data_IF_672911756591
#
_entry.id   IF_672911756591
#
_cell.length_a   1.000
_cell.length_b   1.000
_cell.length_c   1.000
_cell.angle_alpha   90.00
_cell.angle_beta   90.00
_cell.angle_gamma   90.00
#
_symmetry.space_group_name_H-M   'P 1'
#
loop_
_entity.id
_entity.type
_entity.pdbx_description
1 polymer ?
#
# COMPACT_ATOMS: atom_id res chain seq x y z
N UNK A 1 17.14 -25.13 -9.29
CA UNK A 1 17.87 -24.19 -8.73
C UNK A 1 17.17 -22.96 -9.18
N UNK A 2 17.47 -22.21 -7.81
CA UNK A 2 17.01 -20.73 -7.63
C UNK A 2 16.78 -20.07 -8.28
N UNK A 3 16.03 -19.32 -8.87
CA UNK A 3 15.95 -18.23 -10.11
C UNK A 3 16.39 -16.78 -9.53
N UNK A 4 17.81 -16.34 -9.46
CA UNK A 4 17.98 -15.09 -8.71
C UNK A 4 17.24 -13.81 -9.18
N UNK A 5 17.12 -13.77 -10.63
CA UNK A 5 16.25 -12.72 -11.96
C UNK A 5 14.60 -12.25 -11.32
N UNK A 6 14.26 -13.91 -11.27
CA UNK A 6 12.58 -13.66 -10.70
C UNK A 6 12.43 -13.46 -9.02
N UNK A 7 13.19 -13.47 -8.42
CA UNK A 7 13.27 -12.92 -7.09
C UNK A 7 13.54 -11.84 -6.82
N UNK A 8 14.57 -10.89 -7.87
CA UNK A 8 14.91 -9.68 -7.97
C UNK A 8 13.61 -8.70 -8.11
N UNK A 9 13.32 -9.20 -9.06
CA UNK A 9 11.89 -8.81 -10.09
C UNK A 9 10.37 -8.71 -8.98
N UNK A 10 10.55 -10.39 -8.87
CA UNK A 10 9.25 -10.00 -8.11
C UNK A 10 9.09 -9.38 -6.46
N UNK A 11 10.57 -9.42 -6.03
CA UNK A 11 10.56 -8.09 -5.02
C UNK A 11 10.12 -7.14 -5.06
N UNK A 12 10.83 -6.55 -6.11
CA UNK A 12 10.72 -5.04 -6.50
C UNK A 12 9.23 -4.94 -6.70
N UNK A 13 8.40 -5.77 -7.50
CA UNK A 13 7.15 -5.22 -8.20
C UNK A 13 6.11 -5.43 -7.08
N UNK A 14 6.50 -6.42 -5.59
CA UNK A 14 5.47 -6.65 -4.67
C UNK A 14 5.56 -5.53 -3.55
N UNK A 15 6.73 -4.77 -3.38
CA UNK A 15 7.65 -3.68 -3.05
C UNK A 15 6.57 -2.50 -3.57
N UNK A 16 6.42 -2.12 -4.71
CA UNK A 16 6.28 -0.83 -4.99
C UNK A 16 4.37 -1.06 -5.36
N UNK A 17 3.58 -2.15 -5.55
CA UNK A 17 2.79 -2.51 -4.83
C UNK A 17 2.24 -2.51 -3.11
N UNK A 18 3.00 -2.95 -2.32
CA UNK A 18 2.99 -2.53 -0.94
C UNK A 18 2.66 -1.09 -0.72
N UNK A 19 3.92 -0.48 -1.04
CA UNK A 19 4.35 0.76 -0.72
C UNK A 19 2.28 1.66 -0.95
N UNK A 20 2.08 1.64 -2.07
CA UNK A 20 1.24 1.97 -2.31
C UNK A 20 -0.33 1.91 -1.05
N UNK A 21 -0.11 0.47 -1.01
CA UNK A 21 -0.97 0.74 0.23
C UNK A 21 -0.63 0.83 1.90
N UNK A 22 0.67 1.33 1.77
CA UNK A 22 1.16 1.64 3.23
C UNK A 22 2.18 0.35 3.88
N UNK A 23 2.13 -0.73 3.12
CA UNK A 23 2.54 -1.61 3.71
C UNK A 23 4.05 -1.75 3.79
N UNK A 24 4.59 -2.28 4.67
CA UNK A 24 6.77 -2.36 4.67
C UNK A 24 6.71 -3.40 3.73
N UNK A 25 7.85 -2.87 2.81
CA UNK A 25 8.70 -3.91 1.99
C UNK A 25 9.03 -5.20 2.52
N UNK A 26 8.59 -6.41 1.81
CA UNK A 26 9.39 -7.60 2.05
C UNK A 26 10.81 -7.54 1.80
N UNK A 27 11.52 -8.30 2.24
CA UNK A 27 12.59 -9.22 2.05
C UNK A 27 13.09 -10.17 1.89
N UNK A 28 14.08 -10.52 0.87
CA UNK A 28 14.56 -11.71 0.28
C UNK A 28 14.53 -13.14 1.54
N UNK A 29 14.09 -13.78 1.25
CA UNK A 29 14.69 -15.07 2.22
C UNK A 29 14.76 -16.37 1.15
N UNK A 30 15.76 -17.31 1.51
CA UNK A 30 16.82 -18.10 0.49
C UNK A 30 15.92 -19.38 1.13
N UNK A 31 15.27 -19.79 2.25
CA UNK A 31 14.83 -20.64 2.67
C UNK A 31 13.41 -21.32 1.88
N UNK A 32 12.89 -19.47 2.08
CA UNK A 32 11.36 -19.81 1.43
C UNK A 32 11.61 -19.81 -0.72
N UNK A 33 12.27 -19.13 -0.82
CA UNK A 33 13.19 -19.18 -2.21
C UNK A 33 13.30 -20.47 -2.60
N UNK A 34 13.71 -21.39 -2.29
CA UNK A 34 14.12 -22.52 -1.96
C UNK A 34 12.69 -23.93 -1.55
N UNK A 35 11.81 -23.31 -1.00
CA UNK A 35 11.04 -23.94 -0.82
C UNK A 35 9.66 -23.65 -1.92
N UNK A 36 9.59 -22.41 -2.45
CA UNK A 36 9.24 -22.43 -3.31
C UNK A 36 9.40 -22.82 -4.57
N UNK A 37 10.51 -22.52 -4.92
CA UNK A 37 11.43 -23.42 -6.16
C UNK A 37 11.10 -25.31 -5.70
N UNK A 38 10.99 -25.68 -5.35
CA UNK A 38 10.70 -27.31 -5.03
C UNK A 38 9.45 -27.67 -5.26
N UNK A 39 8.43 -26.27 -4.30
CA UNK A 39 6.57 -26.53 -4.94
C UNK A 39 6.32 -25.97 -6.51
N UNK A 40 6.84 -25.17 -7.44
CA UNK A 40 7.41 -25.29 -8.46
C UNK A 40 7.36 -26.48 -9.41
N UNK A 41 8.63 -27.24 -9.12
CA UNK A 41 8.88 -28.29 -9.65
C UNK A 41 7.64 -29.23 -9.78
N UNK A 42 7.72 -29.60 -8.61
CA UNK A 42 5.93 -30.34 -8.28
C UNK A 42 4.74 -29.98 -9.06
N UNK A 43 4.74 -29.04 -9.37
CA UNK A 43 3.21 -28.08 -9.57
C UNK A 43 4.05 -28.39 -11.41
N UNK A 44 5.19 -28.48 -11.52
CA UNK A 44 5.34 -28.50 -13.18
C UNK A 44 5.21 -30.16 -13.30
N UNK A 45 5.72 -31.13 -12.96
CA UNK A 45 5.80 -32.43 -12.57
C UNK A 45 4.23 -32.95 -12.90
N UNK A 46 3.31 -32.29 -11.89
CA UNK A 46 1.97 -32.81 -11.66
C UNK A 46 1.20 -32.22 -12.63
N UNK A 47 1.64 -31.41 -13.30
CA UNK A 47 0.92 -30.30 -14.25
C UNK A 47 -0.52 -29.67 -13.05
N UNK A 48 -0.82 -29.68 -11.73
CA UNK A 48 -2.15 -29.87 -11.26
C UNK A 48 -1.51 -28.33 -10.23
N UNK A 49 -2.93 -27.67 -10.80
CA UNK A 49 -2.29 -25.71 -9.70
C UNK A 49 -2.91 -26.33 -8.38
N UNK A 50 -2.11 -26.58 -7.26
CA UNK A 50 -2.71 -26.81 -5.81
C UNK A 50 -1.85 -26.05 -5.21
N UNK A 51 -2.39 -26.18 -3.54
CA UNK A 51 -1.54 -24.94 -2.94
C UNK A 51 -0.52 -26.35 -2.25
N UNK A 52 0.25 -25.36 -1.15
CA UNK A 52 1.72 -26.79 -0.65
C UNK A 52 0.70 -27.17 0.87
N UNK A 53 0.70 -28.43 0.68
CA UNK A 53 0.67 -29.02 2.64
C UNK A 53 0.98 -28.04 3.88
N UNK A 54 1.97 -27.21 3.63
CA UNK A 54 2.84 -26.59 4.42
C UNK A 54 2.14 -25.31 5.28
N UNK A 55 1.60 -25.46 6.28
CA UNK A 55 1.02 -24.05 7.45
C UNK A 55 1.74 -22.99 7.78
N UNK A 56 2.62 -23.02 7.10
CA UNK A 56 4.03 -22.32 8.13
C UNK A 56 3.94 -21.11 7.40
N UNK A 57 4.25 -21.33 5.94
CA UNK A 57 4.10 -19.29 5.17
C UNK A 57 2.68 -19.58 4.38
N UNK A 58 2.49 -18.20 3.84
CA UNK A 58 1.95 -17.50 2.68
C UNK A 58 2.12 -18.39 1.77
N UNK A 59 1.20 -18.34 1.13
CA UNK A 59 1.15 -18.78 -0.34
C UNK A 59 0.55 -18.02 -1.61
N UNK A 60 1.21 -17.56 -2.82
CA UNK A 60 0.40 -17.47 -3.91
C UNK A 60 1.43 -18.32 -5.58
N UNK A 61 0.59 -18.70 -6.22
CA UNK A 61 0.61 -19.40 -7.14
C UNK A 61 -0.12 -18.63 -8.36
N UNK A 62 0.72 -18.89 -9.60
CA UNK A 62 0.74 -18.70 -10.99
C UNK A 62 0.75 -19.74 -11.67
N UNK A 63 0.14 -19.90 -12.84
CA UNK A 63 0.93 -20.47 -13.88
C UNK A 63 0.23 -20.08 -14.97
N UNK A 64 0.87 -20.13 -16.51
CA UNK A 64 0.74 -19.96 -17.98
C UNK A 64 1.03 -21.03 -19.22
N UNK A 65 0.08 -21.40 -20.04
CA UNK A 65 0.83 -22.03 -21.01
C UNK A 65 1.84 -21.22 -22.03
N UNK A 66 2.84 -21.92 -22.17
CA UNK A 66 4.05 -20.90 -22.96
C UNK A 66 4.11 -21.46 -24.65
N UNK A 67 3.29 -22.35 -24.70
CA UNK A 67 3.09 -22.65 -26.16
C UNK A 67 3.29 -21.05 -27.27
N UNK A 68 4.64 -21.11 -28.12
CA UNK A 68 4.68 -19.78 -28.63
C UNK A 68 4.69 -18.56 -27.94
N UNK A 69 5.31 -18.54 -27.27
CA UNK A 69 5.06 -17.38 -25.79
C UNK A 69 6.43 -16.91 -25.15
N UNK A 70 6.88 -15.89 -24.67
CA UNK A 70 8.49 -15.74 -23.76
C UNK A 70 8.11 -16.71 -22.75
N UNK A 71 9.42 -15.83 -21.89
CA UNK A 71 9.48 -16.66 -20.26
C UNK A 71 8.13 -16.24 -19.75
N UNK A 72 7.16 -16.97 -18.69
CA UNK A 72 6.81 -16.28 -17.92
C UNK A 72 7.72 -15.78 -16.47
N UNK A 73 7.24 -14.28 -16.25
CA UNK A 73 7.87 -13.63 -15.42
C UNK A 73 7.42 -13.34 -14.27
N UNK A 74 8.13 -12.24 -13.30
CA UNK A 74 7.24 -12.32 -12.06
C UNK A 74 6.30 -11.08 -12.37
N UNK A 75 6.39 -10.30 -13.13
CA UNK A 75 5.98 -8.99 -13.73
C UNK A 75 4.63 -9.71 -14.02
N UNK A 76 4.10 -10.77 -14.91
CA UNK A 76 3.27 -11.35 -15.18
C UNK A 76 2.32 -11.94 -14.24
N UNK A 77 2.97 -12.80 -13.08
CA UNK A 77 2.46 -13.42 -11.89
C UNK A 77 1.80 -12.54 -10.87
N UNK A 78 3.19 -11.49 -10.56
CA UNK A 78 2.69 -10.44 -9.42
C UNK A 78 1.18 -9.69 -10.51
N UNK A 79 1.28 -8.82 -11.35
CA UNK A 79 -0.07 -7.99 -11.83
C UNK A 79 -1.36 -8.96 -11.34
N UNK A 80 -1.20 -10.31 -12.15
CA UNK A 80 -2.42 -11.15 -12.04
C UNK A 80 -3.03 -11.55 -10.05
N UNK A 81 -1.92 -11.68 -9.51
CA UNK A 81 -2.30 -11.57 -7.90
C UNK A 81 -2.97 -10.34 -7.63
N UNK A 82 -2.42 -9.59 -8.18
CA UNK A 82 -2.57 -8.08 -7.29
C UNK A 82 -3.81 -7.26 -8.45
N UNK A 83 -4.21 -7.48 -9.60
CA UNK A 83 -5.33 -7.46 -10.06
C UNK A 83 -6.61 -8.09 -9.45
N UNK A 84 -6.61 -8.98 -8.47
CA UNK A 84 -7.78 -9.32 -7.56
C UNK A 84 -8.06 -8.80 -6.63
N UNK A 85 -7.02 -7.22 -5.97
CA UNK A 85 -7.82 -6.28 -5.37
C UNK A 85 -9.01 -5.45 -5.83
N UNK A 86 -9.37 -5.81 -7.35
CA UNK A 86 -10.16 -4.68 -7.97
C UNK A 86 -11.53 -4.91 -7.56
N UNK A 87 -11.43 -6.52 -6.66
CA UNK A 87 -12.97 -7.26 -6.53
C UNK A 87 -12.71 -7.62 -5.00
N UNK A 88 -11.87 -7.57 -4.52
CA UNK A 88 -11.67 -7.06 -2.99
C UNK A 88 -12.45 -6.46 -2.00
N UNK A 89 -13.38 -7.20 -1.29
CA UNK A 89 -14.35 -6.72 -0.54
C UNK A 89 -13.38 -6.28 0.98
N UNK A 90 -12.61 -4.90 0.80
CA UNK A 90 -12.24 -4.50 3.00
C UNK A 90 -12.85 -4.70 3.99
N UNK A 91 -14.18 -5.55 3.76
CA UNK A 91 -14.89 -5.25 4.82
C UNK A 91 -15.41 -6.82 5.03
N UNK A 92 -14.83 -7.86 4.33
CA UNK A 92 -15.02 -8.96 4.22
C UNK A 92 -13.83 -10.13 5.05
N UNK A 93 -14.13 -10.97 5.37
CA UNK A 93 -12.48 -12.03 6.00
C UNK A 93 -11.79 -12.67 3.93
N UNK A 94 -11.46 -13.65 4.35
CA UNK A 94 -10.70 -14.59 3.27
C UNK A 94 -11.81 -14.72 2.44
N UNK A 95 -11.25 -14.47 0.89
CA UNK A 95 -12.21 -15.51 -0.06
C UNK A 95 -10.83 -16.19 -1.00
N UNK A 96 -11.33 -17.00 -1.90
CA UNK A 96 -10.44 -17.77 -2.72
C UNK A 96 -10.07 -16.78 -3.72
N UNK A 97 -10.89 -15.91 -4.12
CA UNK A 97 -11.21 -14.93 -5.32
C UNK A 97 -10.03 -14.34 -5.06
N UNK A 98 -9.65 -13.22 -3.90
CA UNK A 98 -8.82 -12.65 -3.58
C UNK A 98 -7.95 -13.14 -2.71
N UNK A 99 -7.59 -13.98 -2.27
CA UNK A 99 -6.64 -14.70 -1.42
C UNK A 99 -5.27 -14.32 -2.37
N UNK A 100 -4.98 -13.97 -3.26
CA UNK A 100 -3.74 -13.38 -3.39
C UNK A 100 -3.01 -12.14 -3.69
N UNK A 101 -3.94 -11.75 -3.41
CA UNK A 101 -3.90 -9.71 -3.45
C UNK A 101 -3.75 -9.89 -2.24
N UNK A 102 -4.53 -10.19 -1.11
CA UNK A 102 -4.58 -10.05 0.35
C UNK A 102 -3.03 -10.63 0.78
N UNK A 103 -2.78 -11.90 0.08
CA UNK A 103 -1.31 -12.19 0.99
C UNK A 103 -0.42 -11.67 0.19
N UNK A 104 -0.06 -10.75 -1.06
CA UNK A 104 0.78 -9.79 -1.57
C UNK A 104 0.02 -8.34 -0.37
N UNK A 105 0.01 -8.00 -0.72
CA UNK A 105 -0.28 -6.52 0.78
C UNK A 105 -0.48 -6.95 2.18
N UNK A 106 -0.61 -8.30 2.62
CA UNK A 106 -0.42 -8.27 3.73
C UNK A 106 0.53 -7.75 4.91
N UNK A 107 0.35 -6.65 5.79
CA UNK A 107 1.07 -5.92 6.25
C UNK A 107 1.86 -6.66 7.48
N UNK A 108 1.64 -7.75 7.52
CA UNK A 108 2.60 -8.80 8.56
C UNK A 108 3.86 -9.77 7.98
N UNK A 109 3.26 -9.68 6.53
CA UNK A 109 4.60 -10.35 5.84
C UNK A 109 5.24 -9.22 5.44
N UNK A 110 6.79 -10.38 6.45
CA UNK A 110 8.15 -9.50 5.99
C UNK A 110 9.50 -10.08 4.89
N UNK A 111 9.03 -11.36 5.26
CA UNK A 111 9.84 -12.06 4.13
C UNK A 111 9.14 -12.71 2.95
N UNK A 112 9.58 -12.97 1.67
CA UNK A 112 9.18 -13.81 0.34
C UNK A 112 10.48 -14.25 -0.19
N UNK A 113 9.49 -15.00 -0.80
CA UNK A 113 10.66 -16.30 -1.90
C UNK A 113 10.26 -16.87 -3.07
N UNK A 114 10.49 -16.55 -4.01
CA UNK A 114 10.07 -16.79 -5.48
C UNK A 114 10.60 -18.42 -6.08
N UNK A 115 10.62 -18.81 -6.86
CA UNK A 115 10.40 -20.10 -7.30
C UNK A 115 9.67 -20.27 -8.74
N UNK A 116 10.43 -21.12 -9.66
CA UNK A 116 9.81 -20.90 -10.94
C UNK A 116 10.03 -22.22 -12.01
N UNK A 117 9.47 -23.20 -12.18
CA UNK A 117 9.28 -24.41 -12.97
C UNK A 117 8.76 -24.50 -14.69
N UNK A 118 9.07 -24.79 -15.26
CA UNK A 118 8.53 -25.79 -16.23
C UNK A 118 8.18 -26.73 -17.12
N UNK A 119 7.06 -27.59 -17.63
CA UNK A 119 6.54 -28.53 -17.53
C UNK A 119 7.38 -29.83 -18.48
N UNK A 120 7.54 -30.86 -18.03
CA UNK A 120 8.91 -31.52 -18.92
C UNK A 120 8.62 -31.73 -20.55
N UNK A 121 7.47 -31.54 -20.93
CA UNK A 121 6.60 -31.40 -22.23
C UNK A 121 7.19 -29.68 -23.07
N UNK A 122 7.41 -28.57 -21.76
CA UNK A 122 7.56 -27.21 -22.28
C UNK A 122 6.40 -26.57 -22.42
N UNK A 123 5.54 -27.00 -22.18
CA UNK A 123 3.86 -26.68 -22.46
C UNK A 123 3.35 -25.51 -21.73
N UNK A 124 3.69 -25.85 -20.20
CA UNK A 124 3.45 -24.83 -19.10
C UNK A 124 4.50 -24.25 -18.24
N UNK A 125 4.15 -23.72 -17.85
CA UNK A 125 4.82 -22.62 -16.56
C UNK A 125 4.61 -21.91 -15.28
N UNK A 126 5.00 -22.56 -14.30
CA UNK A 126 4.75 -22.22 -12.54
C UNK A 126 5.55 -21.34 -11.79
N UNK A 127 4.83 -20.76 -11.49
CA UNK A 127 5.29 -19.29 -10.38
C UNK A 127 4.87 -19.85 -9.16
N UNK A 128 5.71 -19.70 -8.20
CA UNK A 128 5.27 -19.82 -6.63
C UNK A 128 5.79 -18.47 -5.75
N UNK A 129 4.79 -18.18 -5.03
CA UNK A 129 5.46 -17.00 -3.83
C UNK A 129 5.41 -17.59 -2.67
N UNK A 130 6.50 -17.69 -1.76
CA UNK A 130 6.36 -17.80 0.30
C UNK A 130 6.47 -17.03 0.58
N UNK A 131 5.58 -16.58 1.41
CA UNK A 131 5.54 -15.37 2.50
C UNK A 131 5.87 -15.87 3.79
N UNK A 132 6.96 -15.11 4.66
CA UNK A 132 6.70 -15.39 6.66
C UNK A 132 6.67 -13.87 7.07
N UNK A 133 6.03 -13.39 7.82
CA UNK A 133 4.92 -14.65 8.61
C UNK A 133 3.91 -14.56 7.15
N UNK A 134 2.89 -15.89 7.53
CA UNK A 134 1.70 -16.22 6.50
C UNK A 134 1.04 -15.15 6.69
N UNK A 135 0.42 -14.75 5.70
CA UNK A 135 -0.89 -13.77 5.93
C UNK A 135 -2.81 -14.76 5.72
N UNK A 136 -3.32 -14.05 5.45
CA UNK A 136 -4.82 -14.69 4.95
C UNK A 136 -5.36 -15.11 6.46
N UNK A 137 -4.50 -14.24 7.55
CA UNK A 137 -5.14 -15.22 8.83
C UNK A 137 -6.54 -14.60 9.38
N UNK A 138 -7.63 -15.29 9.27
CA UNK A 138 -9.02 -15.27 10.12
C UNK A 138 -9.00 -14.29 11.18
N UNK A 139 -9.66 -13.46 11.25
CA UNK A 139 -10.01 -12.25 11.81
C UNK A 139 -9.06 -11.27 11.86
N UNK A 140 -7.80 -11.18 10.80
CA UNK A 140 -6.61 -9.84 10.78
C UNK A 140 -6.33 -9.42 9.90
N UNK A 141 -7.95 -9.47 9.02
CA UNK A 141 -8.00 -8.93 7.31
C UNK A 141 -7.88 -7.20 7.76
N UNK A 142 -8.91 -6.72 9.20
CA UNK A 142 -8.84 -5.18 8.78
C UNK A 142 -7.40 -4.28 9.21
N UNK A 143 -6.57 -5.44 9.37
CA UNK A 143 -5.21 -4.62 10.49
C UNK A 143 -4.13 -5.00 8.58
N UNK A 144 -4.05 -6.05 8.26
CA UNK A 144 -3.41 -6.42 7.69
C UNK A 144 -3.39 -6.19 5.79
N UNK A 145 -4.62 -5.81 5.57
CA UNK A 145 -5.54 -5.33 4.05
C UNK A 145 -6.00 -4.10 3.87
N UNK A 146 -4.99 -3.13 3.74
CA UNK A 146 -5.29 -1.57 3.70
C UNK A 146 -5.16 -1.04 2.42
N UNK A 147 -6.86 -0.35 2.44
CA UNK A 147 -6.61 0.66 1.30
C UNK A 147 -5.36 1.09 0.48
N UNK A 148 -5.60 0.83 -0.89
CA UNK A 148 -4.31 2.08 -1.47
C UNK A 148 -4.11 3.35 -1.18
N UNK A 149 -3.67 3.91 -0.97
CA UNK A 149 -3.25 5.55 -0.68
C UNK A 149 -3.71 6.19 -1.87
N UNK A 150 -4.96 6.65 -1.41
CA UNK A 150 -5.04 8.05 -2.49
C UNK A 150 -3.83 8.55 -3.40
N UNK A 151 -4.14 8.66 -4.39
CA UNK A 151 -2.76 9.92 -4.97
C UNK A 151 -3.17 11.54 -4.53
N UNK A 152 -2.67 12.03 -3.46
CA UNK A 152 -2.88 13.56 -3.46
C UNK A 152 -3.16 14.30 -4.71
N UNK A 153 -4.70 13.97 -4.92
CA UNK A 153 -4.49 14.79 -6.38
C UNK A 153 -5.28 16.12 -5.18
N UNK A 154 -3.98 17.21 -5.84
CA UNK A 154 -3.97 18.52 -5.55
C UNK A 154 -5.65 19.20 -5.06
N UNK A 155 -5.58 18.87 -3.78
CA UNK A 155 -7.36 19.18 -3.69
C UNK A 155 -7.17 20.93 -4.30
N UNK A 156 -8.45 20.62 -4.81
CA UNK A 156 -9.08 22.03 -5.89
C UNK A 156 -9.84 22.51 -4.54
N UNK A 157 -9.89 22.31 -3.76
CA UNK A 157 -9.77 23.39 -2.71
C UNK A 157 -9.07 24.68 -2.61
N UNK A 158 -7.71 24.39 -2.73
CA UNK A 158 -7.10 25.56 -2.41
C UNK A 158 -6.70 26.52 -4.04
N UNK A 159 -7.48 26.00 -4.76
CA UNK A 159 -7.35 27.16 -5.81
C UNK A 159 -8.75 27.89 -6.16
N UNK A 160 -9.55 27.73 -4.93
CA UNK A 160 -10.73 28.40 -5.08
C UNK A 160 -10.39 29.97 -4.64
N UNK A 161 -10.88 31.02 -5.74
CA UNK A 161 -10.20 32.87 -5.37
C UNK A 161 -10.58 33.10 -4.27
N UNK A 162 -11.57 32.48 -3.44
CA UNK A 162 -12.05 32.56 -1.68
C UNK A 162 -10.57 32.71 -1.19
N UNK A 163 -9.76 31.32 -1.43
CA UNK A 163 -8.76 31.15 -0.61
C UNK A 163 -7.34 32.06 -0.90
N UNK A 164 -7.26 32.91 -2.01
CA UNK A 164 -6.12 33.65 -2.25
C UNK A 164 -6.65 34.65 -1.74
N UNK A 165 -7.84 35.40 -1.62
CA UNK A 165 -7.94 36.55 -0.65
C UNK A 165 -8.13 36.40 0.50
N UNK A 166 -7.96 35.20 1.24
CA UNK A 166 -7.84 34.89 2.25
C UNK A 166 -6.29 34.97 2.72
N UNK A 167 -5.47 34.79 1.94
CA UNK A 167 -3.73 34.81 2.20
C UNK A 167 -3.40 36.24 2.05
N UNK A 168 -4.32 37.23 1.03
CA UNK A 168 -4.22 38.46 0.82
C UNK A 168 -4.49 39.46 2.22
N UNK A 169 -5.58 38.82 2.62
CA UNK A 169 -6.11 39.84 3.88
C UNK A 169 -5.45 39.42 5.07
N UNK A 170 -4.49 38.33 5.18
CA UNK A 170 -4.12 37.85 6.34
C UNK A 170 -2.67 38.57 6.04
N UNK A 171 -1.64 38.83 5.08
CA UNK A 171 -0.48 39.47 5.00
C UNK A 171 -0.91 41.17 5.22
N UNK A 172 -2.12 41.62 4.98
CA UNK A 172 -2.33 42.93 5.01
C UNK A 172 -2.46 42.96 6.85
N UNK A 173 -3.60 42.06 7.53
CA UNK A 173 -3.59 42.22 9.09
C UNK A 173 -2.32 41.54 9.97
N UNK A 174 -1.40 41.42 9.83
CA UNK A 174 -0.56 40.92 10.44
C UNK A 174 1.13 41.48 10.46
N UNK A 175 1.37 42.34 9.82
CA UNK A 175 2.48 42.89 8.78
C UNK A 175 2.33 44.67 9.33
N UNK A 176 1.31 44.72 9.84
CA UNK A 176 0.82 46.57 10.72
C UNK A 176 0.65 46.04 12.51
N UNK A 177 1.78 47.21 12.55
CA UNK A 177 1.46 46.86 14.36
C UNK A 177 0.50 47.90 14.61
N UNK A 178 -0.69 48.20 14.19
CA UNK A 178 -1.38 49.16 14.74
C UNK A 178 -3.37 48.49 14.88
N UNK A 179 -3.29 47.95 16.48
CA UNK A 179 -4.98 47.47 16.83
C UNK A 179 -4.78 45.94 16.96
N UNK A 180 -4.35 46.05 18.45
CA UNK A 180 -4.47 44.74 19.39
C UNK A 180 -5.56 44.09 20.15
N UNK A 181 -6.58 44.60 19.56
CA UNK A 181 -8.17 44.03 20.09
C UNK A 181 -9.33 43.61 19.61
N UNK A 182 -9.16 43.93 17.95
CA UNK A 182 -9.97 43.01 17.34
C UNK A 182 -10.12 41.25 16.82
N UNK A 183 -8.42 40.81 17.24
CA UNK A 183 -7.83 39.70 16.75
C UNK A 183 -8.66 38.39 17.06
N UNK A 184 -9.34 38.07 18.18
CA UNK A 184 -9.87 37.00 18.94
C UNK A 184 -11.22 36.74 17.93
N UNK A 185 -12.14 37.54 17.55
CA UNK A 185 -13.67 37.08 17.49
C UNK A 185 -13.81 36.87 15.71
N UNK A 186 -12.81 37.13 15.22
CA UNK A 186 -12.65 36.80 13.84
C UNK A 186 -12.19 35.95 13.58
N UNK A 187 -11.33 35.26 14.19
CA UNK A 187 -10.56 34.08 13.75
C UNK A 187 -11.42 32.78 14.10
N UNK A 188 -12.17 33.29 15.49
CA UNK A 188 -12.70 31.81 16.03
C UNK A 188 -14.30 31.65 14.92
N UNK A 189 -15.25 32.51 14.61
CA UNK A 189 -16.18 32.77 13.61
C UNK A 189 -15.60 31.98 12.20
N UNK A 190 -14.07 32.48 12.13
CA UNK A 190 -13.96 31.67 10.09
C UNK A 190 -13.67 30.42 10.79
N UNK A 191 -13.29 29.63 11.76
CA UNK A 191 -12.59 28.28 12.27
C UNK A 191 -13.42 26.86 12.34
N UNK A 192 -14.92 28.24 12.94
CA UNK A 192 -16.25 27.26 12.93
C UNK A 192 -16.84 26.95 11.92
N UNK A 193 -16.45 28.05 10.73
CA UNK A 193 -17.47 27.54 9.57
C UNK A 193 -16.24 26.39 8.72
N UNK A 194 -15.52 26.79 8.54
CA UNK A 194 -14.63 25.82 7.82
C UNK A 194 -14.73 23.94 8.62
N UNK A 195 -14.66 23.89 10.11
CA UNK A 195 -15.20 22.89 10.64
C UNK A 195 -16.31 21.94 9.88
N UNK A 196 -17.40 22.34 9.79
CA UNK A 196 -18.51 21.95 9.08
C UNK A 196 -18.25 21.22 7.32
N UNK A 197 -17.14 21.34 7.24
CA UNK A 197 -17.15 20.88 5.46
C UNK A 197 -16.05 19.53 5.98
N UNK A 198 -16.48 18.66 6.21
CA UNK A 198 -15.20 17.23 6.53
C UNK A 198 -14.32 16.82 5.22
N UNK A 199 -13.57 17.71 5.08
CA UNK A 199 -12.62 17.17 4.12
C UNK A 199 -10.93 17.59 4.98
N UNK A 200 -10.07 16.70 5.17
CA UNK A 200 -9.12 16.36 5.79
C UNK A 200 -7.39 17.62 5.72
N UNK A 201 -7.99 18.25 4.70
CA UNK A 201 -7.08 19.73 4.30
C UNK A 201 -7.69 20.71 5.97
N UNK A 202 -8.54 20.37 6.10
CA UNK A 202 -8.87 21.64 6.54
C UNK A 202 -8.65 21.34 8.40
N UNK A 203 -7.96 20.00 8.85
CA UNK A 203 -7.78 19.61 10.27
C UNK A 203 -6.20 20.43 10.05
N UNK A 204 -4.99 19.77 9.12
CA UNK A 204 -4.16 20.19 9.14
C UNK A 204 -3.81 21.54 8.76
N UNK A 205 -4.65 22.25 8.58
CA UNK A 205 -4.32 23.79 8.47
C UNK A 205 -4.59 24.35 9.65
N UNK A 206 -5.92 24.15 10.45
CA UNK A 206 -6.08 24.39 11.66
C UNK A 206 -5.10 24.08 12.76
N UNK A 207 -4.70 22.83 12.75
CA UNK A 207 -3.29 22.35 13.08
C UNK A 207 -2.11 23.30 13.49
N UNK A 208 -1.61 23.56 12.05
CA UNK A 208 -0.76 24.56 11.35
C UNK A 208 -0.77 25.66 12.27
N UNK A 209 -2.33 26.07 12.71
CA UNK A 209 -2.59 27.14 13.00
C UNK A 209 -2.18 27.77 13.96
N UNK A 210 -2.42 26.46 15.02
CA UNK A 210 -2.85 26.33 16.58
C UNK A 210 -1.51 26.43 16.92
N UNK A 211 -0.75 25.68 16.22
CA UNK A 211 0.86 25.33 16.73
C UNK A 211 1.30 26.89 16.38
N UNK A 212 1.36 27.68 15.61
CA UNK A 212 2.07 28.68 15.47
C UNK A 212 1.37 30.30 16.47
N UNK A 213 0.30 29.88 16.66
CA UNK A 213 -0.13 31.08 17.82
C UNK A 213 0.52 30.24 19.70
N UNK A 214 0.68 29.06 19.76
CA UNK A 214 1.15 28.65 20.86
C UNK A 214 2.45 29.49 21.10
N UNK A 215 3.35 29.28 20.14
CA UNK A 215 4.60 30.00 19.94
C UNK A 215 5.25 31.53 19.55
N UNK A 216 3.11 32.30 19.84
CA UNK A 216 4.02 33.59 19.88
C UNK A 216 3.43 34.16 21.49
N UNK A 217 2.68 32.98 22.12
CA UNK A 217 2.52 33.65 23.23
C UNK A 217 3.52 33.67 24.65
N UNK A 218 4.73 32.21 24.38
CA UNK A 218 5.51 32.41 25.51
C UNK A 218 7.10 32.64 24.58
N UNK A 219 6.92 33.71 25.40
CA UNK A 219 8.52 34.71 25.61
C UNK A 219 8.32 35.21 27.09
N UNK A 220 9.18 35.00 27.71
CA UNK A 220 9.26 35.60 29.36
C UNK A 220 9.54 36.50 29.26
N UNK A 221 9.43 37.52 29.76
CA UNK A 221 10.36 39.03 29.85
C UNK A 221 11.45 38.85 30.75
N UNK A 222 12.46 39.30 30.88
CA UNK A 222 13.92 39.55 31.45
C UNK A 222 13.24 40.65 32.73
#
# INVERSE_FOLDING_TARGET
MVDTLLNNEGIALHNKLRERHGCGPLSYDSSLARSAQLWAEELATTKCMRHSDMATYGENLAYRCIEGRGPFGADEATKSWYDQGSIHDFGEGFTYETGYFSQLVWRDSKLVGFGRATSSDGTASYIVAHYSPKGNIRGRFQENVPYASRPITHCSCVQTPKFRWFCLIWRLLIERPLICLLRVAVVTRLSHRFSRRRCECSVALVTMLDHQFANSIFFPPL
#
